data_IF_266202743924
#
_entry.id   IF_266202743924
#
_cell.length_a   1.000
_cell.length_b   1.000
_cell.length_c   1.000
_cell.angle_alpha   90.00
_cell.angle_beta   90.00
_cell.angle_gamma   90.00
#
_symmetry.space_group_name_H-M   'P 1'
#
loop_
_entity.id
_entity.type
_entity.pdbx_description
1 polymer ?
#
# COMPACT_ATOMS: atom_id res chain seq x y z
N UNK A 1 0.61 5.06 30.81
CA UNK A 1 -0.46 6.27 30.95
C UNK A 1 -1.18 6.01 29.89
N UNK A 2 -2.66 6.69 29.83
CA UNK A 2 -3.13 6.24 28.97
C UNK A 2 -3.17 7.86 27.73
N UNK A 3 -3.08 7.45 26.84
CA UNK A 3 -2.84 8.32 25.46
C UNK A 3 -4.37 9.49 25.87
N UNK A 4 -3.89 10.72 25.22
CA UNK A 4 -5.25 11.93 25.70
C UNK A 4 -5.53 11.58 24.23
N UNK A 5 -6.88 11.32 24.33
CA UNK A 5 -7.84 10.52 23.30
C UNK A 5 -9.05 11.72 23.29
N UNK A 6 -9.40 12.34 21.55
CA UNK A 6 -10.69 12.83 21.39
C UNK A 6 -11.05 11.76 21.02
N UNK A 7 -12.65 11.69 21.49
CA UNK A 7 -13.62 10.62 20.59
C UNK A 7 -14.62 11.31 19.93
N UNK A 8 -15.07 11.53 18.91
CA UNK A 8 -16.42 11.73 18.07
C UNK A 8 -17.13 10.88 17.86
N UNK A 9 -18.48 10.52 18.52
CA UNK A 9 -19.45 10.15 18.25
C UNK A 9 -20.57 9.93 17.13
N UNK A 10 -20.69 9.30 15.94
CA UNK A 10 -21.57 9.72 15.03
C UNK A 10 -22.93 9.01 15.19
N UNK A 11 -23.98 9.95 14.97
CA UNK A 11 -25.20 9.64 15.12
C UNK A 11 -25.56 8.29 14.90
N UNK A 12 -25.35 7.29 14.75
CA UNK A 12 -25.57 5.96 14.40
C UNK A 12 -24.54 5.08 14.60
N UNK A 13 -23.45 5.47 15.54
CA UNK A 13 -22.20 4.61 15.88
C UNK A 13 -22.33 3.29 16.47
N UNK A 14 -22.08 2.65 15.49
CA UNK A 14 -21.83 0.99 15.83
C UNK A 14 -20.57 0.11 15.91
N UNK A 15 -19.12 1.17 15.05
CA UNK A 15 -18.35 0.79 15.15
C UNK A 15 -17.27 1.46 15.91
N UNK A 16 -16.23 1.43 15.74
CA UNK A 16 -15.01 1.96 16.08
C UNK A 16 -14.09 2.92 15.04
N UNK A 17 -13.54 3.64 14.74
CA UNK A 17 -12.60 4.26 13.79
C UNK A 17 -11.40 4.70 14.30
N UNK A 18 -10.49 3.97 14.73
CA UNK A 18 -9.13 4.57 15.35
C UNK A 18 -7.94 5.36 13.86
N UNK A 19 -8.40 7.25 14.29
CA UNK A 19 -7.83 7.68 13.06
C UNK A 19 -6.30 8.46 13.76
N UNK A 20 -5.53 8.02 12.93
CA UNK A 20 -4.34 8.39 13.98
C UNK A 20 -3.27 9.45 13.14
N UNK A 21 -2.97 10.80 13.66
CA UNK A 21 -2.35 11.64 13.17
C UNK A 21 -1.27 11.40 13.14
N UNK A 22 -0.51 12.27 11.61
CA UNK A 22 0.71 12.70 11.06
C UNK A 22 1.73 13.00 12.75
N UNK A 23 3.02 13.69 11.45
CA UNK A 23 4.05 14.08 12.90
C UNK A 23 3.55 15.27 12.56
N UNK A 24 3.62 16.12 14.07
CA UNK A 24 3.74 17.41 14.06
C UNK A 24 2.04 17.98 14.35
N UNK A 25 1.24 16.93 14.47
CA UNK A 25 -0.05 16.71 14.68
C UNK A 25 -0.86 16.29 16.01
N UNK A 26 -2.15 16.49 16.38
CA UNK A 26 -2.52 16.66 17.69
C UNK A 26 -3.59 15.39 17.58
N UNK A 27 -4.51 14.99 18.59
CA UNK A 27 -6.30 14.45 18.65
C UNK A 27 -6.99 15.21 17.73
N UNK A 28 -6.75 16.43 17.36
CA UNK A 28 -7.77 17.51 16.91
C UNK A 28 -7.58 17.40 15.34
N UNK A 29 -6.55 16.97 14.85
CA UNK A 29 -6.06 17.45 13.41
C UNK A 29 -6.69 16.70 12.42
N UNK A 30 -7.39 15.28 12.37
CA UNK A 30 -7.94 14.27 11.51
C UNK A 30 -9.67 15.16 11.90
N UNK A 31 -10.48 15.24 12.79
CA UNK A 31 -11.07 15.55 13.23
C UNK A 31 -12.17 16.19 12.13
N UNK A 32 -11.53 17.14 11.55
CA UNK A 32 -12.42 17.57 10.10
C UNK A 32 -12.20 17.17 9.29
N UNK A 33 -11.60 15.81 8.94
CA UNK A 33 -12.04 14.73 8.02
C UNK A 33 -13.32 14.07 8.31
N UNK A 34 -13.93 14.14 9.25
CA UNK A 34 -15.29 13.27 9.76
C UNK A 34 -16.37 13.14 8.96
N UNK A 35 -16.97 14.18 8.62
CA UNK A 35 -17.90 14.58 7.74
C UNK A 35 -17.65 13.95 6.30
N UNK A 36 -16.77 13.75 5.64
CA UNK A 36 -16.37 13.25 4.44
C UNK A 36 -16.08 12.11 4.80
N UNK A 37 -15.39 11.60 5.22
CA UNK A 37 -15.49 9.71 5.54
C UNK A 37 -16.52 9.52 6.07
N UNK A 38 -17.14 10.09 7.00
CA UNK A 38 -18.08 8.99 8.12
C UNK A 38 -19.54 9.51 7.53
N UNK A 39 -20.31 10.02 6.06
CA UNK A 39 -21.31 11.21 6.27
C UNK A 39 -22.89 10.44 6.85
N UNK A 40 -22.48 9.11 7.15
CA UNK A 40 -23.54 8.51 7.84
C UNK A 40 -23.69 8.63 9.27
N UNK A 41 -22.61 8.74 10.26
CA UNK A 41 -22.26 8.67 11.32
C UNK A 41 -22.33 7.34 12.26
N UNK A 42 -21.66 6.84 11.39
CA UNK A 42 -21.38 5.12 11.87
C UNK A 42 -20.77 5.03 12.54
N UNK A 43 -19.50 5.56 12.40
CA UNK A 43 -18.18 5.40 13.42
C UNK A 43 -18.30 6.02 14.74
N UNK A 44 -18.21 5.84 15.71
CA UNK A 44 -17.48 6.15 16.89
C UNK A 44 -15.74 6.50 16.36
N UNK A 45 -15.58 7.95 16.02
CA UNK A 45 -14.28 8.25 15.70
C UNK A 45 -13.44 8.47 16.96
N UNK A 46 -12.19 8.00 17.21
CA UNK A 46 -11.23 7.93 18.26
C UNK A 46 -9.56 8.22 17.60
N UNK A 47 -9.33 9.64 17.83
CA UNK A 47 -8.25 10.07 17.76
C UNK A 47 -7.09 10.43 19.07
N UNK A 48 -6.21 9.27 19.33
CA UNK A 48 -5.56 9.34 20.15
C UNK A 48 -4.07 10.87 19.51
N UNK A 49 -3.53 11.34 20.98
CA UNK A 49 -2.18 12.26 20.48
C UNK A 49 -1.00 10.91 20.90
N UNK A 50 -0.11 11.73 20.19
CA UNK A 50 1.11 10.97 20.01
C UNK A 50 1.75 11.31 21.70
N UNK A 51 2.90 10.43 22.35
CA UNK A 51 3.23 10.92 23.49
C UNK A 51 4.15 11.29 23.07
N UNK A 52 5.12 12.22 22.21
CA UNK A 52 5.95 12.69 22.19
C UNK A 52 6.01 14.11 21.42
N UNK A 53 6.55 15.00 22.51
CA UNK A 53 6.27 16.79 21.61
C UNK A 53 7.57 16.40 20.47
N UNK A 54 6.69 17.32 19.10
CA UNK A 54 7.73 17.09 17.66
C UNK A 54 8.19 18.49 17.67
N UNK A 55 9.88 18.09 17.60
CA UNK A 55 10.56 19.57 17.72
C UNK A 55 10.14 20.22 16.94
N UNK A 56 9.84 21.83 16.77
CA UNK A 56 10.02 22.50 15.85
C UNK A 56 8.24 23.12 15.15
N UNK A 57 7.69 22.14 15.85
CA UNK A 57 6.27 22.35 15.68
C UNK A 57 5.61 21.95 17.19
N UNK A 58 4.29 23.10 17.25
CA UNK A 58 3.19 22.88 18.61
C UNK A 58 2.64 21.41 18.63
N UNK A 59 3.21 20.59 17.91
CA UNK A 59 2.29 19.26 17.81
C UNK A 59 3.18 18.28 18.62
N UNK A 60 3.03 16.71 17.81
CA UNK A 60 3.22 15.24 18.60
C UNK A 60 3.70 14.82 17.71
N UNK A 61 4.36 13.85 17.75
CA UNK A 61 5.41 12.38 16.74
C UNK A 61 5.13 11.30 17.93
N UNK A 62 4.79 10.01 16.65
CA UNK A 62 4.70 8.60 17.47
C UNK A 62 5.95 8.24 17.53
N UNK A 63 7.05 8.71 16.40
CA UNK A 63 8.56 8.07 16.55
C UNK A 63 9.57 8.92 16.37
N UNK A 64 10.74 9.34 16.40
CA UNK A 64 11.68 10.17 15.98
C UNK A 64 12.35 9.43 15.07
N UNK A 65 11.92 9.74 13.53
CA UNK A 65 13.14 9.42 12.50
C UNK A 65 14.13 10.28 12.18
N UNK A 66 14.00 11.48 12.38
CA UNK A 66 14.94 12.59 12.85
C UNK A 66 16.08 11.87 13.39
N UNK A 67 16.35 11.12 14.43
CA UNK A 67 16.75 11.32 15.70
C UNK A 67 17.36 12.50 16.57
N UNK A 68 16.45 13.49 17.03
CA UNK A 68 16.05 14.80 17.53
C UNK A 68 16.33 14.26 19.03
N UNK A 69 15.25 13.00 19.46
CA UNK A 69 15.24 12.85 20.65
C UNK A 69 15.45 11.44 21.35
N UNK A 70 16.24 11.30 22.51
CA UNK A 70 16.96 9.82 23.03
C UNK A 70 16.18 8.91 23.05
N UNK A 71 16.65 7.64 22.10
CA UNK A 71 15.50 6.71 21.96
C UNK A 71 16.18 5.79 21.07
N UNK A 72 15.94 4.75 20.83
CA UNK A 72 15.65 3.86 19.68
C UNK A 72 14.12 4.12 18.65
N UNK A 73 14.35 4.43 17.27
CA UNK A 73 13.14 4.43 16.70
C UNK A 73 12.30 3.17 16.99
N UNK A 74 12.95 2.63 17.02
CA UNK A 74 12.19 1.02 16.42
C UNK A 74 11.74 0.68 18.13
N UNK A 75 11.93 1.08 19.00
CA UNK A 75 11.54 1.06 20.54
C UNK A 75 10.55 1.80 20.71
N UNK A 76 10.83 3.23 20.09
CA UNK A 76 9.49 3.99 20.12
C UNK A 76 8.16 3.56 19.37
N UNK A 77 8.40 2.71 18.01
CA UNK A 77 7.29 2.43 17.06
C UNK A 77 7.01 1.15 18.06
N UNK A 78 7.52 0.63 18.76
CA UNK A 78 6.59 -0.47 19.22
C UNK A 78 5.90 -0.10 20.28
N UNK A 79 6.51 0.96 21.09
CA UNK A 79 5.97 1.58 22.25
C UNK A 79 4.78 2.22 21.90
N UNK A 80 4.54 2.77 20.79
CA UNK A 80 3.35 3.17 19.92
C UNK A 80 2.75 2.58 19.88
N UNK A 81 2.77 1.25 19.25
CA UNK A 81 1.58 0.43 18.49
C UNK A 81 1.37 -0.20 19.87
N UNK A 82 1.83 -0.52 21.19
CA UNK A 82 1.30 -0.81 21.87
C UNK A 82 0.42 0.00 22.88
N UNK A 83 0.49 1.00 22.94
CA UNK A 83 -0.45 2.09 23.65
C UNK A 83 -1.31 2.29 22.57
N UNK A 84 -1.76 2.66 20.95
CA UNK A 84 -2.72 2.48 20.54
C UNK A 84 -3.43 1.23 20.21
N UNK A 85 -2.84 0.08 20.61
CA UNK A 85 -2.90 -1.13 20.90
C UNK A 85 -4.34 -1.17 21.70
N UNK A 86 -3.91 -0.47 23.14
CA UNK A 86 -4.52 -0.23 24.12
C UNK A 86 -5.38 0.64 24.41
N UNK A 87 -5.47 1.58 23.51
CA UNK A 87 -6.52 2.48 23.28
C UNK A 87 -7.45 1.97 22.59
N UNK A 88 -7.68 1.63 21.49
CA UNK A 88 -8.12 0.57 20.61
C UNK A 88 -9.18 -0.68 21.75
N UNK A 89 -8.41 -1.62 22.67
CA UNK A 89 -9.25 -2.39 23.76
C UNK A 89 -10.23 -1.60 24.46
N UNK A 90 -9.50 -0.74 25.49
CA UNK A 90 -10.41 0.67 26.21
C UNK A 90 -11.42 1.38 25.79
N UNK A 91 -11.18 1.81 24.17
CA UNK A 91 -12.33 2.34 23.84
C UNK A 91 -13.61 1.33 23.11
N UNK A 92 -13.10 0.05 22.89
CA UNK A 92 -14.15 -1.06 22.40
C UNK A 92 -14.95 -1.19 23.48
N UNK A 93 -14.18 -1.92 24.93
CA UNK A 93 -15.06 -2.00 25.56
C UNK A 93 -15.93 -0.91 26.02
N UNK A 94 -15.78 0.27 26.65
CA UNK A 94 -16.04 1.26 26.92
C UNK A 94 -17.58 1.85 25.89
N UNK A 95 -17.46 1.90 24.71
CA UNK A 95 -18.57 2.03 23.83
C UNK A 95 -19.28 0.87 23.48
N UNK A 96 -18.78 -0.45 23.84
CA UNK A 96 -19.50 -2.13 23.75
C UNK A 96 -19.40 -2.59 22.46
N UNK A 97 -18.29 -2.02 21.27
CA UNK A 97 -17.99 -2.30 20.21
C UNK A 97 -17.18 -3.39 20.28
N UNK A 98 -17.44 -4.61 18.87
CA UNK A 98 -16.45 -5.31 19.17
C UNK A 98 -15.00 -5.11 18.15
N UNK A 99 -13.78 -5.39 18.52
CA UNK A 99 -12.72 -5.17 18.14
C UNK A 99 -12.70 -5.37 16.79
N UNK A 100 -12.70 -6.64 16.09
CA UNK A 100 -12.80 -6.87 14.82
C UNK A 100 -14.26 -6.39 14.24
N UNK A 101 -14.66 -5.04 14.51
CA UNK A 101 -15.71 -4.33 13.89
C UNK A 101 -14.79 -2.89 13.66
N UNK A 102 -13.41 -3.22 14.53
CA UNK A 102 -13.21 -1.71 14.41
C UNK A 102 -12.42 -1.07 13.16
N UNK A 103 -12.27 -0.43 12.57
CA UNK A 103 -11.64 0.06 11.18
C UNK A 103 -10.16 1.23 11.90
N UNK A 104 -9.11 0.44 11.33
CA UNK A 104 -7.91 1.54 11.42
C UNK A 104 -7.72 1.97 10.78
N UNK A 105 -7.52 4.25 10.89
CA UNK A 105 -6.88 4.72 9.57
C UNK A 105 -6.31 5.85 10.15
N UNK A 106 -5.01 6.24 9.47
CA UNK A 106 -4.21 7.17 9.98
C UNK A 106 -3.39 7.69 8.46
N UNK A 107 -2.87 9.08 8.78
CA UNK A 107 -2.11 9.83 8.12
C UNK A 107 -0.37 9.80 8.20
N UNK A 108 0.18 9.75 7.64
CA UNK A 108 2.12 9.89 7.66
C UNK A 108 2.16 8.70 8.20
N UNK A 109 3.18 9.09 9.42
CA UNK A 109 3.28 8.51 10.40
C UNK A 109 1.93 6.90 11.19
N UNK A 110 0.85 8.11 11.28
CA UNK A 110 -0.28 7.15 11.86
C UNK A 110 -1.01 6.25 10.73
N UNK A 111 -0.50 6.63 9.11
CA UNK A 111 -1.00 5.54 8.14
C UNK A 111 0.31 4.19 8.29
N UNK A 112 1.10 4.62 8.53
CA UNK A 112 2.33 3.47 8.95
C UNK A 112 1.67 3.13 10.07
N UNK A 113 1.42 3.25 11.22
CA UNK A 113 0.92 2.95 12.94
C UNK A 113 -0.22 1.92 12.76
N UNK A 114 -1.26 2.38 11.44
CA UNK A 114 -2.25 1.75 11.34
C UNK A 114 -2.47 0.31 10.71
N UNK A 115 -1.19 0.56 9.50
CA UNK A 115 -1.18 -0.74 8.95
C UNK A 115 -0.15 -1.83 10.06
N UNK A 116 0.08 -1.58 10.97
CA UNK A 116 1.25 -1.80 11.45
C UNK A 116 0.59 -2.90 12.93
N UNK A 117 -0.50 -2.02 13.07
CA UNK A 117 -1.20 -2.28 14.57
C UNK A 117 -1.91 -3.65 13.69
N UNK A 118 -2.93 -3.27 12.51
CA UNK A 118 -3.80 -4.02 11.89
C UNK A 118 -2.79 -5.32 11.19
N UNK A 119 -1.50 -5.60 10.52
CA UNK A 119 -1.62 -5.92 10.20
C UNK A 119 0.14 -7.39 10.52
N UNK A 120 0.60 -6.06 11.01
CA UNK A 120 2.09 -7.30 11.40
C UNK A 120 1.75 -7.94 12.86
N UNK A 121 2.76 -8.95 13.37
CA UNK A 121 3.06 -9.65 14.25
C UNK A 121 3.10 -8.84 15.70
N UNK A 122 2.42 -9.23 16.21
CA UNK A 122 2.76 -8.61 17.97
C UNK A 122 4.46 -8.85 18.17
N UNK A 123 5.05 -7.74 18.63
CA UNK A 123 6.38 -7.43 19.27
C UNK A 123 6.58 -9.07 19.84
N UNK A 124 5.60 -9.41 21.09
CA UNK A 124 5.67 -9.94 22.01
C UNK A 124 4.79 -11.21 21.73
N UNK A 125 4.72 -11.26 20.42
CA UNK A 125 4.04 -13.19 19.70
C UNK A 125 2.66 -13.13 20.09
N UNK A 126 1.91 -12.19 20.63
CA UNK A 126 0.26 -12.07 21.35
C UNK A 126 -0.31 -12.47 19.84
N UNK A 127 -1.59 -12.95 19.91
CA UNK A 127 -2.34 -13.03 18.86
C UNK A 127 -2.89 -11.53 19.17
N UNK A 128 -3.43 -11.14 18.11
CA UNK A 128 -4.17 -9.65 18.03
C UNK A 128 -5.49 -9.95 17.15
N UNK A 129 -6.62 -9.72 17.70
CA UNK A 129 -7.76 -9.56 17.02
C UNK A 129 -7.82 -8.40 15.99
N UNK A 130 -7.79 -8.90 14.68
CA UNK A 130 -7.70 -8.06 13.32
C UNK A 130 -8.95 -7.06 13.32
N UNK A 131 -8.58 -6.31 12.50
CA UNK A 131 -9.72 -4.49 11.96
C UNK A 131 -10.58 -5.56 11.31
N UNK A 132 -11.91 -4.85 10.77
CA UNK A 132 -12.47 -5.13 9.72
C UNK A 132 -11.97 -4.47 8.83
N UNK A 133 -10.90 -3.38 8.74
CA UNK A 133 -10.55 -2.83 7.61
C UNK A 133 -9.20 -1.81 8.11
N UNK A 134 -8.30 -1.36 6.78
CA UNK A 134 -7.54 -0.14 7.41
C UNK A 134 -7.16 0.51 5.98
N UNK A 135 -7.24 1.91 6.55
CA UNK A 135 -7.30 2.87 5.52
C UNK A 135 -6.36 3.92 6.38
N UNK A 136 -5.03 3.49 5.03
CA UNK A 136 -3.83 4.31 4.91
C UNK A 136 -3.09 5.84 4.36
N UNK A 137 -3.27 6.59 4.99
CA UNK A 137 -3.24 7.93 3.76
C UNK A 137 -1.71 8.29 4.16
N UNK A 138 -1.32 8.64 2.81
CA UNK A 138 0.40 8.94 2.29
C UNK A 138 1.27 8.15 3.79
N UNK A 139 1.08 7.11 3.79
CA UNK A 139 1.76 5.83 4.81
C UNK A 139 2.94 6.27 4.89
N UNK A 140 3.60 7.02 5.93
CA UNK A 140 5.26 6.69 6.30
C UNK A 140 5.38 5.23 7.18
N UNK A 141 5.20 3.98 6.53
CA UNK A 141 5.45 2.64 6.65
C UNK A 141 6.76 2.54 7.00
N UNK A 142 6.49 1.94 8.15
CA UNK A 142 7.85 0.94 8.96
C UNK A 142 7.56 -0.52 7.93
N UNK A 143 8.91 -1.52 7.94
CA UNK A 143 8.90 -2.65 7.55
C UNK A 143 8.47 -3.60 8.69
N UNK A 144 7.99 -4.71 8.74
CA UNK A 144 7.74 -5.94 9.96
C UNK A 144 6.74 -7.02 9.04
N UNK A 145 7.34 -7.60 9.86
CA UNK A 145 6.72 -9.01 9.93
C UNK A 145 4.97 -9.29 9.58
N UNK A 146 4.36 -9.18 8.43
CA UNK A 146 2.78 -9.82 8.67
C UNK A 146 2.64 -10.73 9.01
N UNK A 147 1.40 -10.98 9.67
CA UNK A 147 0.89 -11.75 10.38
C UNK A 147 -0.05 -12.74 9.22
N UNK A 148 0.26 -14.28 9.31
CA UNK A 148 -0.86 -15.06 8.37
C UNK A 148 -2.23 -14.46 8.10
N UNK A 149 -2.78 -14.61 9.18
CA UNK A 149 -4.37 -14.11 9.72
C UNK A 149 -4.47 -12.65 8.63
N UNK A 150 -3.27 -11.49 8.69
CA UNK A 150 -3.94 -10.36 8.09
C UNK A 150 -4.29 -10.41 6.63
N UNK A 151 -4.13 -11.89 5.90
CA UNK A 151 -4.99 -11.76 4.67
C UNK A 151 -6.74 -11.38 4.32
N UNK A 152 -7.27 -11.75 5.46
CA UNK A 152 -8.55 -11.46 6.08
C UNK A 152 -9.10 -10.05 6.13
N UNK A 153 -7.65 -9.05 6.10
CA UNK A 153 -8.41 -7.47 6.33
C UNK A 153 -7.95 -6.49 5.14
N UNK A 154 -9.16 -6.35 4.92
CA UNK A 154 -9.00 -5.48 3.50
C UNK A 154 -8.20 -4.24 4.05
N UNK A 155 -7.29 -3.49 2.84
CA UNK A 155 -6.51 -2.37 3.29
C UNK A 155 -6.99 -1.60 2.06
N UNK A 156 -7.17 -0.03 2.02
CA UNK A 156 -6.94 1.08 1.37
C UNK A 156 -5.54 1.78 1.85
N UNK A 157 -4.96 1.90 0.72
CA UNK A 157 -3.92 3.04 0.68
C UNK A 157 -4.04 4.06 -0.43
N UNK A 158 -3.68 4.99 0.26
CA UNK A 158 -4.07 6.54 -0.71
C UNK A 158 -2.49 6.95 -0.71
N UNK A 159 -2.12 7.95 -1.85
CA UNK A 159 -0.87 8.54 -1.77
C UNK A 159 -1.01 10.01 -2.73
N UNK A 160 -0.60 10.83 -2.31
CA UNK A 160 0.30 11.59 -3.21
C UNK A 160 1.04 12.13 -4.30
N UNK A 161 0.82 11.61 -5.93
CA UNK A 161 2.00 11.72 -6.73
C UNK A 161 3.27 12.80 -6.42
N UNK A 162 3.11 13.60 -6.35
CA UNK A 162 3.32 14.65 -5.96
C UNK A 162 4.19 15.46 -4.56
N UNK A 163 4.04 14.09 -3.81
CA UNK A 163 4.29 14.26 -2.54
C UNK A 163 6.25 14.36 -2.05
N UNK A 164 6.27 15.47 -1.75
CA UNK A 164 8.10 15.52 -1.33
C UNK A 164 8.44 15.07 -0.17
N UNK A 165 7.60 14.92 0.62
CA UNK A 165 7.89 14.06 1.95
C UNK A 165 8.39 12.61 1.82
N UNK A 166 7.31 12.25 1.48
CA UNK A 166 7.62 10.39 1.19
C UNK A 166 7.51 10.28 -0.34
N UNK A 167 7.95 9.74 -1.11
CA UNK A 167 8.54 9.45 -2.65
C UNK A 167 6.96 8.16 -2.51
N UNK A 168 5.84 8.87 -3.23
CA UNK A 168 4.98 7.54 -4.27
C UNK A 168 5.25 6.14 -4.40
N UNK A 169 6.73 6.22 -4.64
CA UNK A 169 7.38 4.65 -5.09
C UNK A 169 6.91 4.07 -3.92
N UNK A 170 7.13 4.47 -2.46
CA UNK A 170 6.73 3.60 -0.62
C UNK A 170 6.02 2.94 -1.35
N UNK A 171 4.69 3.66 -1.15
CA UNK A 171 3.11 3.04 -1.23
C UNK A 171 3.16 1.89 -2.27
N UNK A 172 3.59 2.46 -3.41
CA UNK A 172 3.78 1.81 -4.48
C UNK A 172 4.21 0.17 -4.04
N UNK A 173 5.13 0.25 -3.45
CA UNK A 173 6.19 -1.17 -3.40
C UNK A 173 5.34 -1.36 -1.96
N UNK A 174 4.96 -0.47 -1.01
CA UNK A 174 3.53 -1.22 0.30
C UNK A 174 2.68 -1.81 -0.38
N UNK A 175 1.83 -1.18 -1.59
CA UNK A 175 0.99 -2.15 -2.08
C UNK A 175 0.82 -3.65 -3.17
N UNK A 176 1.83 -3.09 -3.45
CA UNK A 176 2.68 -4.38 -4.02
C UNK A 176 2.55 -5.91 -2.91
N UNK A 177 3.48 -5.39 -2.36
CA UNK A 177 4.00 -6.29 -1.14
C UNK A 177 3.24 -6.72 -0.04
N UNK A 178 1.74 -6.09 0.22
CA UNK A 178 0.87 -6.49 0.79
C UNK A 178 -0.08 -7.58 -0.60
N UNK A 179 -0.03 -7.31 -1.07
CA UNK A 179 -0.99 -8.26 -2.37
C UNK A 179 0.07 -9.40 -2.52
N UNK A 180 1.24 -9.02 -2.66
CA UNK A 180 2.03 -10.48 -2.83
C UNK A 180 2.11 -11.41 -1.56
N UNK A 181 1.71 -10.88 -0.72
CA UNK A 181 1.69 -11.61 0.83
C UNK A 181 -0.20 -12.09 1.17
N UNK A 182 -1.15 -11.20 0.09
CA UNK A 182 -2.16 -12.22 0.04
C UNK A 182 -3.09 -11.31 0.52
N UNK A 183 -2.64 -9.80 1.25
CA UNK A 183 -4.01 -9.34 1.77
C UNK A 183 -4.70 -8.42 0.82
N UNK A 184 -5.72 -8.67 1.32
CA UNK A 184 -6.70 -7.48 -0.19
C UNK A 184 -6.57 -6.23 -0.16
N UNK A 185 -5.69 -5.42 -1.16
CA UNK A 185 -4.98 -4.11 -1.06
C UNK A 185 -5.78 -3.53 -2.25
N UNK A 186 -6.45 -2.57 -2.12
CA UNK A 186 -7.06 -1.09 -2.99
C UNK A 186 -5.62 -0.30 -2.88
N UNK A 187 -5.33 0.30 -3.76
CA UNK A 187 -4.38 1.48 -3.70
C UNK A 187 -4.70 2.68 -5.31
N UNK A 188 -4.26 3.34 -4.75
CA UNK A 188 -5.19 5.24 -5.12
C UNK A 188 -3.83 5.74 -5.34
N UNK A 189 -3.92 6.70 -6.24
CA UNK A 189 -3.08 7.83 -6.34
C UNK A 189 -3.98 9.00 -6.67
N UNK A 190 -3.99 10.13 -6.02
CA UNK A 190 -3.94 11.67 -6.46
C UNK A 190 -2.97 12.61 -6.57
N UNK A 191 -3.35 13.77 -7.81
CA UNK A 191 -2.24 14.84 -7.86
C UNK A 191 -1.74 15.85 -6.93
N UNK A 192 -1.57 15.24 -6.13
CA UNK A 192 -1.30 16.34 -4.82
C UNK A 192 0.06 16.09 -4.07
N UNK A 193 0.20 17.07 -3.19
CA UNK A 193 1.14 16.72 -2.22
C UNK A 193 1.29 15.64 -1.11
N UNK A 194 1.96 16.16 0.40
CA UNK A 194 2.04 14.99 1.50
C UNK A 194 0.43 15.71 2.23
N UNK A 195 -0.85 15.50 1.62
CA UNK A 195 -2.18 15.92 2.35
C UNK A 195 -2.95 15.05 1.99
N UNK A 196 -4.37 15.04 2.16
CA UNK A 196 -5.07 14.71 1.97
C UNK A 196 -6.37 15.21 1.03
N UNK A 197 -6.47 14.45 -0.16
CA UNK A 197 -7.43 15.43 -0.86
C UNK A 197 -9.01 14.93 -1.22
N UNK A 198 -9.72 15.67 -1.53
CA UNK A 198 -11.21 15.48 -1.43
C UNK A 198 -12.08 14.48 -1.87
N UNK A 199 -10.93 14.09 -3.43
CA UNK A 199 -11.12 13.30 -4.27
C UNK A 199 -11.03 11.56 -3.38
N UNK A 200 -9.94 11.53 -2.74
CA UNK A 200 -9.26 10.42 -2.00
C UNK A 200 -10.20 10.25 -0.41
N UNK A 201 -10.91 11.54 -0.06
CA UNK A 201 -11.90 11.41 0.96
C UNK A 201 -13.34 10.63 0.30
N UNK A 202 -13.84 10.64 -0.65
CA UNK A 202 -14.55 10.05 -1.39
C UNK A 202 -14.56 8.46 -1.68
N UNK A 203 -13.71 8.55 -2.26
CA UNK A 203 -13.60 6.88 -2.81
C UNK A 203 -12.99 6.36 -0.85
N UNK A 204 -12.28 6.48 0.13
CA UNK A 204 -12.04 6.24 1.56
C UNK A 204 -13.46 6.26 2.06
N UNK A 205 -14.27 7.47 1.72
CA UNK A 205 -15.73 7.23 2.63
C UNK A 205 -16.64 6.00 2.05
N UNK A 206 -16.69 5.76 0.49
CA UNK A 206 -17.08 4.86 -0.42
C UNK A 206 -16.57 3.41 0.42
N UNK A 207 -15.52 3.17 0.05
CA UNK A 207 -14.40 2.19 0.77
C UNK A 207 -15.00 1.12 2.40
N UNK A 208 -15.02 2.32 2.83
CA UNK A 208 -15.61 2.39 4.45
C UNK A 208 -16.87 1.74 4.26
N UNK A 209 -17.81 2.32 3.45
CA UNK A 209 -19.23 1.71 3.60
C UNK A 209 -19.24 0.25 3.12
N UNK A 210 -18.31 -0.15 2.25
CA UNK A 210 -18.10 -1.86 2.05
C UNK A 210 -17.64 -2.63 2.59
N UNK A 211 -16.70 -1.91 3.94
CA UNK A 211 -16.36 -2.47 4.43
C UNK A 211 -17.15 -3.28 5.87
N UNK A 212 -18.36 -1.69 6.12
CA UNK A 212 -18.98 -2.04 7.16
C UNK A 212 -20.13 -3.06 6.55
N UNK A 213 -20.16 -2.78 5.11
CA UNK A 213 -21.39 -3.98 4.90
C UNK A 213 -20.86 -5.37 4.95
N UNK A 214 -19.78 -5.53 5.29
CA UNK A 214 -18.72 -6.62 4.83
C UNK A 214 -18.86 -7.19 3.88
N UNK A 215 -18.58 -6.09 3.21
CA UNK A 215 -18.12 -6.48 1.79
C UNK A 215 -16.40 -6.72 1.38
N UNK A 216 -16.13 -7.47 0.90
CA UNK A 216 -14.58 -7.36 0.83
C UNK A 216 -14.56 -6.70 -0.78
N UNK A 217 -14.05 -5.19 -0.28
CA UNK A 217 -13.49 -4.61 -1.81
C UNK A 217 -12.30 -5.15 -1.83
N UNK A 218 -12.68 -6.20 -2.46
CA UNK A 218 -11.76 -6.81 -3.85
C UNK A 218 -11.64 -6.19 -5.17
N UNK A 219 -10.93 -5.06 -5.18
CA UNK A 219 -10.67 -4.75 -5.91
C UNK A 219 -9.36 -5.43 -6.99
N UNK A 220 -9.06 -6.71 -7.15
CA UNK A 220 -8.64 -7.45 -8.43
C UNK A 220 -9.43 -5.80 -9.57
N UNK A 221 -9.03 -4.83 -9.54
CA UNK A 221 -9.01 -3.59 -10.68
C UNK A 221 -7.61 -4.94 -11.81
N UNK A 222 -8.89 -5.38 -12.17
CA UNK A 222 -7.76 -5.76 -14.54
C UNK A 222 -6.80 -4.79 -14.94
N UNK A 223 -7.27 -3.58 -14.33
CA UNK A 223 -6.62 -2.74 -14.66
C UNK A 223 -6.49 -1.50 -14.16
N UNK A 224 -5.44 -1.78 -12.82
CA UNK A 224 -5.14 -0.62 -12.44
C UNK A 224 -4.58 0.58 -13.33
N UNK A 225 -5.23 1.68 -13.45
CA UNK A 225 -4.26 2.69 -14.27
C UNK A 225 -3.06 3.28 -13.98
N UNK A 226 -2.64 2.74 -12.67
CA UNK A 226 -0.74 3.32 -12.31
C UNK A 226 -0.62 1.98 -12.05
N UNK A 227 -0.31 0.65 -12.42
CA UNK A 227 0.34 -0.15 -12.30
C UNK A 227 1.11 0.20 -13.91
N UNK A 228 1.88 0.23 -13.50
CA UNK A 228 3.16 0.71 -14.90
C UNK A 228 3.18 -0.40 -15.52
N UNK A 229 3.64 -1.48 -14.95
CA UNK A 229 3.34 -2.54 -15.60
C UNK A 229 2.36 -3.63 -15.44
N UNK A 230 1.41 -3.53 -15.82
CA UNK A 230 0.09 -4.57 -15.91
C UNK A 230 -0.02 -5.92 -16.12
N UNK A 231 0.12 -6.75 -15.26
CA UNK A 231 -0.23 -7.91 -15.90
C UNK A 231 -1.16 -8.57 -17.26
N UNK A 232 -0.75 -9.53 -17.51
CA UNK A 232 -1.26 -9.71 -19.16
C UNK A 232 -1.36 -11.33 -18.84
N UNK A 233 -2.72 -11.65 -19.09
CA UNK A 233 -3.43 -12.60 -19.27
C UNK A 233 -3.35 -13.53 -20.49
N UNK A 234 -3.27 -15.08 -20.85
CA UNK A 234 -3.44 -15.68 -22.45
C UNK A 234 -4.76 -14.96 -23.03
N UNK A 235 -5.46 -14.50 -22.86
CA UNK A 235 -6.81 -14.01 -23.26
C UNK A 235 -6.41 -12.75 -23.93
N UNK A 236 -5.71 -11.99 -23.42
CA UNK A 236 -5.36 -10.43 -23.39
C UNK A 236 -3.90 -10.61 -24.45
N UNK A 237 -3.55 -11.14 -24.40
CA UNK A 237 -2.29 -11.46 -25.19
C UNK A 237 -1.80 -11.28 -26.48
N UNK A 238 -3.20 -11.20 -27.58
CA UNK A 238 -3.34 -11.12 -28.53
C UNK A 238 -2.93 -9.65 -29.11
N UNK A 239 -4.17 -9.54 -27.80
CA UNK A 239 -4.39 -7.84 -28.40
C UNK A 239 -3.24 -6.53 -27.56
N UNK A 240 -2.66 -7.11 -26.47
CA UNK A 240 -1.95 -6.06 -25.64
C UNK A 240 -0.16 -6.46 -25.78
N UNK A 241 0.27 -7.89 -26.45
CA UNK A 241 1.51 -7.76 -27.09
C UNK A 241 1.54 -8.16 -28.55
N UNK A 242 0.67 -8.94 -29.21
CA UNK A 242 1.47 -9.21 -30.57
C UNK A 242 0.86 -8.13 -31.82
N UNK A 243 -0.65 -7.59 -31.05
CA UNK A 243 -0.98 -6.41 -32.03
C UNK A 243 -0.76 -4.61 -31.50
N UNK A 244 0.25 -4.69 -30.12
CA UNK A 244 0.72 -3.72 -29.79
C UNK A 244 1.12 -2.72 -31.41
N UNK A 245 0.95 -1.43 -31.28
CA UNK A 245 1.69 -0.45 -32.32
C UNK A 245 3.15 -0.24 -31.77
N UNK A 246 3.61 -0.52 -30.58
CA UNK A 246 4.50 0.13 -29.82
C UNK A 246 5.21 -1.63 -29.29
N UNK A 247 6.79 -1.34 -29.56
CA UNK A 247 7.66 -2.77 -28.71
C UNK A 247 7.23 -3.15 -27.78
N UNK A 248 7.00 -4.23 -27.01
CA UNK A 248 6.42 -4.76 -25.91
C UNK A 248 7.40 -5.50 -25.33
N UNK A 249 7.84 -4.88 -23.94
CA UNK A 249 8.71 -5.32 -23.15
C UNK A 249 7.68 -6.36 -22.30
N UNK A 250 8.15 -7.78 -22.05
CA UNK A 250 7.29 -8.28 -21.29
C UNK A 250 8.47 -9.05 -20.38
N UNK A 251 7.69 -8.89 -18.82
CA UNK A 251 8.32 -9.75 -17.76
C UNK A 251 7.84 -11.35 -16.83
N UNK A 252 8.47 -11.96 -17.56
CA UNK A 252 8.07 -13.33 -17.09
C UNK A 252 8.79 -13.26 -15.93
N UNK A 253 8.05 -13.78 -14.69
CA UNK A 253 8.24 -13.62 -13.42
C UNK A 253 6.79 -14.58 -12.75
N UNK A 254 7.43 -14.99 -11.17
CA UNK A 254 6.47 -15.68 -10.14
C UNK A 254 6.37 -15.24 -8.73
N UNK A 255 5.86 -15.47 -8.03
CA UNK A 255 5.45 -14.66 -6.85
C UNK A 255 6.80 -15.34 -5.69
N UNK A 256 6.98 -16.71 -6.15
CA UNK A 256 7.97 -17.30 -5.44
C UNK A 256 9.33 -17.10 -6.11
N UNK A 257 9.93 -16.23 -7.14
CA UNK A 257 10.86 -16.16 -7.54
C UNK A 257 11.40 -14.84 -6.83
N UNK A 258 12.84 -14.92 -5.86
CA UNK A 258 13.14 -13.87 -5.60
C UNK A 258 14.16 -12.60 -6.14
N UNK A 259 14.76 -13.37 -7.11
CA UNK A 259 15.47 -12.66 -7.92
C UNK A 259 14.36 -11.89 -8.86
N UNK A 260 13.40 -12.35 -9.52
CA UNK A 260 12.44 -11.74 -9.98
C UNK A 260 11.64 -10.11 -9.13
N UNK A 261 11.74 -10.36 -7.94
CA UNK A 261 11.60 -9.15 -7.10
C UNK A 261 12.65 -7.96 -6.95
N UNK A 262 13.73 -8.92 -7.63
CA UNK A 262 14.84 -7.51 -7.45
C UNK A 262 14.95 -6.82 -8.64
N UNK A 263 14.85 -7.34 -9.75
CA UNK A 263 14.40 -6.80 -11.24
C UNK A 263 12.95 -6.25 -11.74
N UNK A 264 11.76 -6.18 -10.65
CA UNK A 264 10.99 -5.81 -10.70
C UNK A 264 10.59 -4.02 -10.91
N UNK A 265 11.76 -3.66 -10.26
CA UNK A 265 11.80 -2.10 -9.96
C UNK A 265 12.60 -1.59 -11.04
N UNK A 266 13.86 -2.46 -11.83
CA UNK A 266 13.87 -1.93 -13.02
C UNK A 266 13.45 -1.91 -13.91
N UNK A 267 12.39 -3.17 -14.07
CA UNK A 267 11.56 -3.02 -15.54
C UNK A 267 10.61 -1.76 -15.06
N UNK A 268 10.03 -1.57 -14.15
CA UNK A 268 8.92 -0.15 -13.40
C UNK A 268 9.50 1.05 -14.19
N UNK A 269 11.02 1.14 -13.75
CA UNK A 269 11.67 2.36 -14.11
C UNK A 269 11.95 2.35 -15.39
N UNK A 270 12.12 1.31 -16.44
CA UNK A 270 11.94 1.37 -17.70
C UNK A 270 10.29 1.38 -18.26
N UNK A 271 9.17 1.07 -17.73
CA UNK A 271 8.27 1.88 -18.05
C UNK A 271 7.92 3.02 -17.84
N UNK A 272 8.40 3.74 -16.35
CA UNK A 272 7.78 4.83 -16.26
C UNK A 272 8.94 6.40 -17.16
N UNK A 273 10.14 5.95 -17.56
CA UNK A 273 10.82 6.61 -18.49
C UNK A 273 10.80 6.08 -20.31
N UNK A 274 10.23 4.99 -20.51
CA UNK A 274 9.79 4.96 -22.32
C UNK A 274 8.61 4.79 -22.42
N UNK A 275 7.43 4.99 -21.68
CA UNK A 275 6.01 5.23 -22.03
C UNK A 275 5.42 5.33 -23.66
N UNK A 276 6.39 6.48 -23.86
CA UNK A 276 6.34 6.89 -25.52
C UNK A 276 6.77 6.15 -26.31
N UNK A 277 7.90 5.18 -26.15
CA UNK A 277 8.97 3.99 -27.11
C UNK A 277 8.52 2.69 -26.72
N UNK A 278 8.26 2.62 -25.43
CA UNK A 278 7.97 0.91 -25.57
C UNK A 278 6.37 0.66 -24.38
N UNK A 279 5.96 0.14 -24.62
CA UNK A 279 4.88 -0.97 -23.54
C UNK A 279 5.30 -2.00 -23.11
N UNK A 280 5.21 -2.26 -21.16
CA UNK A 280 5.85 -2.79 -20.76
C UNK A 280 4.73 -3.49 -20.03
N UNK A 281 4.79 -5.44 -19.55
CA UNK A 281 3.91 -5.67 -19.33
C UNK A 281 4.40 -6.69 -18.49
N UNK A 282 3.63 -7.76 -17.97
CA UNK A 282 4.20 -8.63 -16.93
C UNK A 282 3.51 -9.77 -17.01
N UNK A 283 3.88 -11.32 -17.01
CA UNK A 283 2.94 -12.13 -16.99
C UNK A 283 3.98 -12.93 -16.06
N UNK A 284 3.06 -13.53 -14.87
CA UNK A 284 2.66 -14.60 -13.57
C UNK A 284 2.85 -16.05 -14.80
N UNK A 285 4.05 -16.89 -14.61
CA UNK A 285 3.89 -17.85 -15.35
C UNK A 285 3.34 -19.28 -14.36
N UNK A 286 3.14 -18.99 -13.51
CA UNK A 286 2.39 -20.62 -12.45
C UNK A 286 0.39 -19.85 -13.09
N UNK A 287 0.36 -18.64 -13.22
CA UNK A 287 -0.95 -18.36 -13.94
C UNK A 287 -1.19 -19.06 -15.82
N UNK A 288 -0.30 -18.46 -16.23
CA UNK A 288 -0.23 -18.43 -16.97
C UNK A 288 0.41 -19.37 -18.14
N UNK A 289 0.63 -20.93 -18.14
CA UNK A 289 1.82 -21.82 -17.98
C UNK A 289 1.84 -22.01 -19.28
N UNK A 290 0.45 -21.64 -19.91
CA UNK A 290 0.43 -21.67 -21.83
C UNK A 290 1.76 -20.93 -22.60
N UNK A 291 1.34 -19.83 -21.98
CA UNK A 291 2.08 -18.54 -22.40
C UNK A 291 3.72 -19.02 -22.09
N UNK A 292 3.81 -19.50 -21.01
CA UNK A 292 5.60 -19.62 -20.43
C UNK A 292 5.93 -21.04 -21.43
N UNK A 293 5.37 -22.28 -21.95
CA UNK A 293 5.76 -23.10 -22.02
C UNK A 293 5.61 -22.21 -24.18
N UNK A 294 5.37 -21.52 -24.51
CA UNK A 294 4.55 -20.97 -26.33
C UNK A 294 6.12 -20.37 -26.17
N UNK A 295 6.26 -19.78 -25.42
CA UNK A 295 8.00 -18.65 -25.41
C UNK A 295 9.24 -19.18 -24.91
N UNK A 296 9.35 -20.61 -24.57
CA UNK A 296 10.47 -21.58 -24.33
C UNK A 296 10.94 -20.69 -22.62
N UNK A 297 9.82 -20.22 -21.76
CA UNK A 297 10.43 -19.75 -20.58
C UNK A 297 10.66 -21.17 -19.35
N UNK A 298 11.91 -21.03 -19.27
CA UNK A 298 12.62 -22.17 -18.91
C UNK A 298 13.32 -21.65 -17.08
N UNK A 299 13.35 -20.26 -17.26
CA UNK A 299 13.76 -19.94 -15.76
C UNK A 299 13.53 -18.34 -15.88
N UNK A 300 13.43 -17.88 -14.47
CA UNK A 300 12.88 -16.78 -14.50
C UNK A 300 13.67 -15.93 -13.46
N UNK A 301 14.10 -14.41 -13.34
CA UNK A 301 13.11 -13.68 -14.18
C UNK A 301 13.67 -13.91 -15.72
N UNK A 302 13.13 -13.70 -16.59
CA UNK A 302 12.93 -13.14 -18.43
C UNK A 302 12.56 -12.28 -18.76
N UNK A 303 13.21 -11.38 -19.51
CA UNK A 303 12.56 -10.19 -19.58
C UNK A 303 12.72 -10.43 -21.58
N UNK A 304 11.68 -10.62 -22.25
CA UNK A 304 11.39 -10.49 -23.16
C UNK A 304 10.82 -9.41 -23.87
N UNK A 305 11.63 -8.47 -25.67
CA UNK A 305 11.14 -7.79 -26.36
C UNK A 305 10.36 -8.43 -27.55
N UNK A 306 9.40 -7.71 -27.90
CA UNK A 306 8.37 -7.86 -29.05
C UNK A 306 8.32 -6.98 -29.93
N UNK A 307 8.29 -7.01 -30.78
CA UNK A 307 8.52 -6.37 -31.98
C UNK A 307 7.41 -6.84 -32.99
N UNK A 308 6.22 -6.20 -33.21
CA UNK A 308 5.39 -6.86 -34.63
C UNK A 308 4.67 -8.30 -34.09
N UNK A 309 4.43 -8.51 -33.29
CA UNK A 309 3.78 -9.46 -32.98
C UNK A 309 5.10 -10.94 -32.74
N UNK A 310 5.91 -10.77 -32.52
CA UNK A 310 7.17 -11.24 -32.45
C UNK A 310 8.59 -11.22 -31.32
N UNK A 311 8.79 -12.20 -30.79
CA UNK A 311 9.74 -12.37 -29.46
C UNK A 311 11.23 -12.02 -30.08
N UNK A 312 11.63 -10.82 -30.27
CA UNK A 312 12.82 -10.52 -30.81
C UNK A 312 14.18 -10.93 -30.26
N UNK A 313 14.31 -10.48 -29.09
CA UNK A 313 15.28 -10.76 -28.23
C UNK A 313 14.72 -11.08 -26.24
N UNK A 314 15.72 -11.73 -26.01
CA UNK A 314 15.40 -12.14 -24.39
C UNK A 314 16.28 -11.49 -23.37
N UNK A 315 16.27 -11.43 -22.49
CA UNK A 315 17.37 -11.65 -21.60
C UNK A 315 17.03 -11.70 -20.26
N UNK A 316 17.97 -12.81 -19.32
CA UNK A 316 17.81 -13.59 -18.39
C UNK A 316 18.32 -13.67 -16.95
N UNK A 317 18.00 -13.30 -16.16
CA UNK A 317 18.14 -13.81 -14.86
C UNK A 317 18.03 -11.67 -14.04
N UNK A 318 18.26 -11.88 -13.35
CA UNK A 318 18.94 -10.52 -12.64
C UNK A 318 20.13 -9.38 -13.57
N UNK A 319 19.49 -8.55 -14.11
CA UNK A 319 20.30 -7.58 -14.38
C UNK A 319 20.31 -5.87 -14.05
N UNK A 320 21.81 -5.25 -14.01
CA UNK A 320 21.11 -4.20 -13.56
C UNK A 320 20.65 -3.17 -15.01
N UNK A 321 19.81 -1.93 -14.79
CA UNK A 321 19.12 -1.21 -16.22
C UNK A 321 20.31 -1.31 -17.66
N UNK A 322 21.18 -0.62 -17.30
CA UNK A 322 21.78 -0.45 -18.23
C UNK A 322 22.24 -1.70 -19.06
N UNK A 323 22.17 -2.51 -18.41
CA UNK A 323 22.43 -4.14 -19.10
C UNK A 323 21.63 -4.69 -20.17
N UNK A 324 20.30 -4.65 -19.26
CA UNK A 324 19.11 -5.39 -19.72
C UNK A 324 18.44 -4.52 -20.51
N UNK A 325 19.04 -3.14 -20.68
CA UNK A 325 18.59 -2.09 -21.64
C UNK A 325 19.29 -2.49 -23.40
N UNK A 326 20.71 -2.83 -22.68
CA UNK A 326 21.32 -3.22 -24.01
C UNK A 326 20.84 -4.63 -24.40
N UNK A 327 21.03 -5.62 -23.48
CA UNK A 327 20.63 -6.70 -23.85
C UNK A 327 19.11 -7.13 -25.28
N UNK A 328 18.43 -6.25 -24.45
CA UNK A 328 17.23 -5.65 -24.80
C UNK A 328 17.39 -5.44 -26.70
N UNK A 329 18.50 -4.83 -26.96
CA UNK A 329 18.46 -3.61 -27.78
C UNK A 329 17.48 -2.60 -27.79
N UNK A 330 17.49 -1.98 -26.85
CA UNK A 330 16.76 -0.72 -26.88
C UNK A 330 17.67 0.56 -27.10
N UNK A 331 16.75 1.56 -27.72
CA UNK A 331 17.77 2.69 -27.78
C UNK A 331 18.54 3.64 -26.71
N UNK A 332 19.75 3.34 -26.59
CA UNK A 332 20.48 4.57 -25.84
C UNK A 332 20.13 5.68 -26.11
N UNK A 333 19.00 6.96 -25.41
CA UNK A 333 19.25 8.16 -25.21
C UNK A 333 19.88 8.59 -24.34
N UNK A 334 20.73 9.37 -24.51
CA UNK A 334 21.51 9.58 -23.75
C UNK A 334 21.66 10.63 -22.81
#
# INVERSE_FOLDING_TARGET
>A
MSLVTNVVKGSSASRLLLLVHGYGADEQDLGGLLPYLDPDGVFAAVMPRAPISAPGTPGYMWYDMGGSTAGDVTEQFVAALAELDAVVDEQCAQLGFARSDAVFAGFSQGGGLALALGLYQAPDGAARVRPAGILAMSPAAMTGPIADDAQAVPVLVQHGTNDPLIPVQRSRDLARDLREFGVPTVYREYPMEHQVAIEGLRDASAWLADVVAGERPDEVVADDPFELVPSVTTAQWEAEVLRSELPVIVDFWAPWCQPCRQVSPIVETIAAMRTSSYKVVKVNIDDEPKLAQEYDVQSIPLIGLFRNGRLERKSLGLKARPQLEAELGMLVIP
#
